data_IF_042459623718
#
_entry.id   IF_042459623718
#
_cell.length_a   1.000
_cell.length_b   1.000
_cell.length_c   1.000
_cell.angle_alpha   90.00
_cell.angle_beta   90.00
_cell.angle_gamma   90.00
#
_symmetry.space_group_name_H-M   'P 1'
#
loop_
_entity.id
_entity.type
_entity.pdbx_description
1 polymer ?
#
# COMPACT_ATOMS: atom_id res chain seq x y z
N UNK A 1 -17.20 -5.82 0.48
CA UNK A 1 -16.41 -4.82 1.70
C UNK A 1 -16.27 -3.68 0.98
N UNK A 2 -17.21 -2.64 0.75
CA UNK A 2 -16.49 -1.26 0.51
C UNK A 2 -16.42 -0.90 1.78
N UNK A 3 -15.01 -0.35 2.14
CA UNK A 3 -14.65 0.16 3.13
C UNK A 3 -14.33 1.57 2.29
N UNK A 4 -14.48 2.63 2.21
CA UNK A 4 -14.47 3.87 1.51
C UNK A 4 -13.82 4.41 2.76
N UNK A 5 -12.36 3.88 2.78
CA UNK A 5 -11.52 5.13 3.61
C UNK A 5 -11.39 6.15 3.08
N UNK A 6 -11.33 7.21 4.44
CA UNK A 6 -10.97 8.21 3.91
C UNK A 6 -9.62 8.91 3.21
N UNK A 7 -9.74 10.04 2.79
CA UNK A 7 -8.44 10.59 2.25
C UNK A 7 -7.45 10.62 3.54
N UNK A 8 -7.25 10.44 4.41
CA UNK A 8 -6.22 10.22 5.66
C UNK A 8 -5.65 9.09 5.54
N UNK A 9 -7.11 7.65 5.96
CA UNK A 9 -6.84 6.65 5.98
C UNK A 9 -6.01 6.02 4.72
N UNK A 10 -6.41 6.72 3.55
CA UNK A 10 -5.22 6.19 2.39
C UNK A 10 -4.17 6.30 2.45
N UNK A 11 -4.15 7.60 2.60
CA UNK A 11 -2.83 7.98 2.90
C UNK A 11 -1.54 7.23 3.87
N UNK A 12 -2.47 7.10 5.13
CA UNK A 12 -2.12 6.26 6.39
C UNK A 12 -1.54 4.59 5.66
N UNK A 13 -2.31 4.24 4.84
CA UNK A 13 -2.42 2.63 4.49
C UNK A 13 -1.41 2.73 3.55
N UNK A 14 -1.22 3.67 2.68
CA UNK A 14 -0.12 3.89 1.29
C UNK A 14 1.49 4.23 1.98
N UNK A 15 1.63 5.20 2.86
CA UNK A 15 2.79 5.53 3.31
C UNK A 15 3.43 4.61 4.65
N UNK A 16 2.20 3.87 4.99
CA UNK A 16 2.73 2.38 5.83
C UNK A 16 3.53 1.27 5.19
N UNK A 17 2.67 1.37 4.38
CA UNK A 17 3.06 0.26 2.93
C UNK A 17 4.52 0.94 2.57
N UNK A 18 4.69 1.80 1.85
CA UNK A 18 5.35 2.67 1.40
C UNK A 18 6.99 1.88 1.87
N UNK A 19 6.57 2.75 3.26
CA UNK A 19 7.73 1.87 3.67
C UNK A 19 8.57 1.09 4.54
N UNK A 20 7.51 -0.19 4.62
CA UNK A 20 7.77 -1.82 4.51
C UNK A 20 8.37 -1.44 3.20
N UNK A 21 7.89 -1.44 2.11
CA UNK A 21 8.96 -1.66 0.55
C UNK A 21 10.03 -1.51 1.02
N UNK A 22 10.30 0.65 1.37
CA UNK A 22 11.84 0.77 1.62
C UNK A 22 12.31 -0.43 2.57
N UNK A 23 11.76 -0.51 3.36
CA UNK A 23 12.82 -1.69 4.53
C UNK A 23 13.27 -3.18 3.85
N UNK A 24 12.97 -3.06 2.49
CA UNK A 24 13.18 -4.76 1.96
C UNK A 24 12.10 -5.65 2.08
N UNK A 25 10.82 -5.17 2.63
CA UNK A 25 9.51 -6.18 2.23
C UNK A 25 9.07 -7.12 1.34
N UNK A 26 8.65 -8.31 0.98
CA UNK A 26 8.04 -9.16 0.22
C UNK A 26 7.06 -7.96 -0.65
N UNK A 27 7.01 -7.41 -1.60
CA UNK A 27 5.76 -7.31 -2.75
C UNK A 27 5.09 -8.77 -3.03
N UNK A 28 3.87 -8.12 -2.80
CA UNK A 28 2.53 -9.03 -3.24
C UNK A 28 2.46 -9.09 -4.66
N UNK A 29 2.60 -7.75 -5.69
CA UNK A 29 2.38 -7.56 -6.82
C UNK A 29 4.03 -7.72 -7.56
N UNK A 30 3.48 -8.65 -9.30
CA UNK A 30 4.53 -8.39 -9.67
C UNK A 30 5.09 -7.18 -10.23
N UNK A 31 5.85 -6.64 -9.28
CA UNK A 31 6.96 -5.43 -9.96
C UNK A 31 6.93 -4.90 -11.08
N UNK A 32 6.33 -3.84 -11.63
CA UNK A 32 6.79 -3.20 -13.08
C UNK A 32 8.33 -3.02 -12.91
N UNK A 33 9.00 -3.31 -13.83
CA UNK A 33 10.41 -3.37 -13.90
C UNK A 33 11.01 -2.07 -14.21
N UNK A 34 10.19 -1.06 -14.44
CA UNK A 34 10.84 0.42 -14.69
C UNK A 34 10.68 1.36 -13.73
N UNK A 35 9.91 1.06 -12.43
CA UNK A 35 9.93 1.95 -11.24
C UNK A 35 9.88 1.23 -9.84
N UNK A 36 11.02 2.22 -9.36
CA UNK A 36 11.54 1.34 -7.97
C UNK A 36 10.86 2.06 -6.77
N UNK A 37 10.38 3.06 -6.90
CA UNK A 37 9.55 4.58 -6.09
C UNK A 37 8.70 3.43 -5.04
N UNK A 38 8.52 3.19 -3.83
CA UNK A 38 7.81 2.39 -3.04
C UNK A 38 6.71 2.65 -2.71
N UNK A 39 6.23 4.26 -3.40
CA UNK A 39 5.35 4.93 -2.94
C UNK A 39 4.28 4.47 -4.22
N UNK A 40 4.86 4.61 -5.44
CA UNK A 40 4.05 4.03 -6.51
C UNK A 40 3.58 2.49 -6.27
N UNK A 41 5.03 1.56 -6.16
CA UNK A 41 4.10 0.25 -5.63
C UNK A 41 3.35 -0.07 -4.87
N UNK A 42 3.31 0.63 -3.29
CA UNK A 42 2.56 0.48 -2.58
C UNK A 42 1.10 1.28 -3.02
N UNK A 43 0.87 2.15 -3.95
CA UNK A 43 -0.58 2.58 -4.39
C UNK A 43 -1.39 1.80 -6.02
N UNK A 44 0.00 0.95 -6.34
CA UNK A 44 -0.66 -0.43 -7.18
C UNK A 44 -1.05 -1.39 -6.24
N UNK A 45 -0.46 -1.79 -5.13
CA UNK A 45 -0.74 -2.87 -4.34
C UNK A 45 -2.50 -2.31 -3.62
N UNK A 46 -2.19 -1.18 -3.23
CA UNK A 46 -3.45 -0.59 -2.73
C UNK A 46 -4.45 -0.73 -3.58
N UNK A 47 -4.56 -0.20 -4.78
CA UNK A 47 -5.55 -0.57 -6.20
C UNK A 47 -5.89 -2.00 -6.36
N UNK A 48 -4.75 -3.02 -6.16
CA UNK A 48 -5.11 -4.17 -6.19
C UNK A 48 -5.56 -4.43 -5.26
N UNK A 49 -6.04 -4.38 -4.13
CA UNK A 49 -6.79 -4.22 -2.67
C UNK A 49 -5.99 -5.73 -1.75
N UNK A 50 -4.76 -5.50 -2.48
CA UNK A 50 -3.58 -6.96 -1.69
C UNK A 50 -3.09 -7.15 -0.58
N UNK A 51 -3.31 -5.46 -0.20
CA UNK A 51 -2.47 -4.97 1.45
C UNK A 51 -2.77 -5.78 2.23
N UNK A 52 -2.05 -6.51 3.12
CA UNK A 52 -2.07 -6.76 4.36
C UNK A 52 -2.76 -5.93 5.69
N UNK A 53 -2.58 -5.16 5.77
CA UNK A 53 -3.24 -3.65 6.68
C UNK A 53 -4.55 -3.22 6.51
N UNK A 54 -5.20 -3.21 7.76
CA UNK A 54 -6.64 -2.62 7.99
C UNK A 54 -6.07 -1.92 8.96
N UNK A 55 -7.57 -0.65 8.56
CA UNK A 55 -7.28 0.50 9.46
C UNK A 55 -8.38 -0.29 11.14
N UNK A 56 -8.10 -0.17 12.35
CA UNK A 56 -8.85 -0.02 13.30
C UNK A 56 -9.04 1.14 13.99
N UNK A 57 -10.34 0.87 13.87
CA UNK A 57 -10.98 2.48 13.87
C UNK A 57 -11.90 2.27 15.41
N UNK A 58 -11.70 3.21 16.62
CA UNK A 58 -11.55 3.37 17.54
C UNK A 58 -13.21 4.15 17.97
#
# INVERSE_FOLDING_TARGET
MSEEYNKFEKARIVGARALQIAMGAPLLIKRPVKEYNPINIAFLEFKKKVLPITIRKE
#
